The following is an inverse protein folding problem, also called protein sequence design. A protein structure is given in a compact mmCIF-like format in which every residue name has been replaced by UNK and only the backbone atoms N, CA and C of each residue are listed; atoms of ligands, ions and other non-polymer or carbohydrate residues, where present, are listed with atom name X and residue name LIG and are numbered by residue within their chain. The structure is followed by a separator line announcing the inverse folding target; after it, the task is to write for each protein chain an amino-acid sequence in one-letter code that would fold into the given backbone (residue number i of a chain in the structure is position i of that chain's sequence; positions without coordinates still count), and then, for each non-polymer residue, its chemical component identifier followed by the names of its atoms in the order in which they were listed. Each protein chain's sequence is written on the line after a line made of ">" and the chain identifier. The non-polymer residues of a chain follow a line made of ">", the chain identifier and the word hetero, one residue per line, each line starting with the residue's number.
data_IF_062389255550
#
_entry.id   IF_062389255550
#
_cell.length_a   1.000
_cell.length_b   1.000
_cell.length_c   1.000
_cell.angle_alpha   90.00
_cell.angle_beta   90.00
_cell.angle_gamma   90.00
#
_symmetry.space_group_name_H-M   'P 1'
#
loop_
_entity.id
_entity.type
_entity.pdbx_description
1 polymer ?
#
# COMPACT_ATOMS: atom_id res chain seq x y z
N UNK A 1 -11.81 -12.89 -0.69
CA UNK A 1 -10.81 -11.92 0.16
C UNK A 1 -10.05 -12.82 1.22
N UNK A 2 -8.95 -12.56 1.35
CA UNK A 2 -8.03 -13.80 2.32
C UNK A 2 -7.35 -11.86 3.33
N UNK A 3 -7.72 -12.10 4.79
CA UNK A 3 -7.16 -11.25 5.69
C UNK A 3 -5.89 -11.22 6.50
N UNK A 4 -4.88 -10.83 6.64
CA UNK A 4 -4.18 -10.81 7.99
C UNK A 4 -3.63 -10.13 8.19
N UNK A 5 -3.12 -10.18 9.73
CA UNK A 5 -2.14 -8.79 10.85
C UNK A 5 -0.74 -9.02 10.96
N UNK A 6 0.10 -8.10 10.55
CA UNK A 6 1.43 -8.18 10.76
C UNK A 6 1.94 -6.51 11.09
N UNK A 7 2.56 -6.91 12.33
CA UNK A 7 2.34 -5.45 13.61
C UNK A 7 1.85 -4.90 14.03
N UNK A 8 0.30 -5.06 13.85
CA UNK A 8 -1.26 -4.41 14.01
C UNK A 8 -1.53 -3.70 13.09
N UNK A 9 -0.89 -4.03 11.85
CA UNK A 9 -1.37 -3.24 10.60
C UNK A 9 -1.93 -4.76 9.86
N UNK A 10 -3.36 -3.86 9.07
CA UNK A 10 -4.36 -5.40 8.60
C UNK A 10 -4.01 -5.28 7.17
N UNK A 11 -3.91 -5.98 6.42
CA UNK A 11 -3.79 -6.68 5.10
C UNK A 11 -4.11 -7.62 5.07
N UNK A 12 -5.26 -7.07 3.28
CA UNK A 12 -6.48 -7.71 2.91
C UNK A 12 -6.31 -7.60 1.89
N UNK A 13 -5.81 -9.03 1.10
CA UNK A 13 -5.70 -9.67 -0.58
C UNK A 13 -7.14 -9.55 -1.32
N UNK A 14 -7.03 -9.32 -2.34
CA UNK A 14 -8.13 -9.40 -3.40
C UNK A 14 -7.94 -10.26 -4.74
N UNK A 15 -7.73 -11.24 -4.77
CA UNK A 15 -7.22 -12.09 -5.40
C UNK A 15 -7.83 -12.28 -7.13
N UNK A 16 -6.96 -11.94 -7.60
CA UNK A 16 -7.18 -11.91 -9.34
C UNK A 16 -6.94 -13.64 -9.56
N UNK A 17 -8.04 -14.21 -10.13
CA UNK A 17 -7.40 -15.45 -10.76
C UNK A 17 -6.63 -15.92 -12.20
N UNK A 18 -6.25 -14.65 -12.66
CA UNK A 18 -5.32 -14.75 -14.14
C UNK A 18 -4.19 -15.14 -13.36
N UNK A 19 -3.59 -16.03 -14.36
CA UNK A 19 -1.95 -16.03 -14.41
C UNK A 19 -1.44 -14.83 -14.78
N UNK A 20 -0.31 -14.37 -14.40
CA UNK A 20 1.01 -13.53 -14.78
C UNK A 20 0.51 -12.04 -14.21
N UNK A 21 -0.42 -12.14 -13.34
CA UNK A 21 -1.07 -10.44 -13.41
C UNK A 21 -0.16 -9.63 -12.05
N UNK A 22 -0.37 -8.37 -12.30
CA UNK A 22 0.26 -7.34 -11.29
C UNK A 22 -0.19 -7.47 -9.67
N UNK A 23 0.66 -6.95 -8.95
CA UNK A 23 0.00 -7.35 -7.76
C UNK A 23 0.30 -5.60 -7.14
N UNK A 24 -0.47 -4.97 -6.97
CA UNK A 24 -0.61 -3.89 -6.76
C UNK A 24 -1.09 -3.40 -5.35
N UNK A 25 0.19 -2.75 -4.47
CA UNK A 25 -0.29 -2.39 -2.64
C UNK A 25 -0.60 -0.95 -2.66
N UNK A 26 -1.61 -1.32 -2.05
CA UNK A 26 -2.53 0.40 -1.80
C UNK A 26 -2.53 0.17 0.16
N UNK A 27 -1.92 1.72 0.48
CA UNK A 27 -2.05 1.85 1.67
C UNK A 27 -3.35 2.64 1.70
N UNK A 28 -3.97 2.79 2.69
CA UNK A 28 -5.33 3.09 2.82
C UNK A 28 -5.46 3.91 4.25
N UNK A 29 -5.92 4.88 4.33
CA UNK A 29 -6.33 5.85 5.49
C UNK A 29 -7.04 4.93 6.32
N UNK A 30 -8.24 4.58 6.14
CA UNK A 30 -9.42 3.61 6.44
C UNK A 30 -9.35 2.23 5.97
N UNK A 31 -10.12 1.83 5.45
CA UNK A 31 -10.55 0.45 5.06
C UNK A 31 -11.31 0.82 3.65
N UNK A 32 -10.40 1.10 2.73
CA UNK A 32 -11.45 1.49 1.52
C UNK A 32 -10.50 0.31 0.60
N UNK A 33 -9.50 -1.00 0.51
CA UNK A 33 -9.42 -1.46 -0.22
C UNK A 33 -10.53 -2.37 -0.92
N UNK A 34 -11.62 -2.59 -0.62
CA UNK A 34 -12.73 -3.68 -1.06
C UNK A 34 -13.54 -2.42 -2.39
N UNK A 35 -13.80 -0.90 -1.84
CA UNK A 35 -14.74 0.06 -2.72
C UNK A 35 -13.37 0.36 -3.44
N UNK A 36 -12.00 0.55 -3.72
CA UNK A 36 -11.15 0.77 -4.83
C UNK A 36 -11.32 -0.64 -5.96
N UNK A 37 -11.25 -2.05 -5.29
CA UNK A 37 -11.08 -3.29 -6.23
C UNK A 37 -12.34 -3.15 -6.56
N UNK A 38 -13.78 -2.65 -6.41
CA UNK A 38 -15.38 -2.55 -6.91
C UNK A 38 -15.09 -2.23 -8.17
N UNK A 39 -14.36 -0.70 -7.57
CA UNK A 39 -14.31 0.55 -8.68
C UNK A 39 -13.54 0.02 -9.65
N UNK A 40 -11.80 -0.33 -9.77
CA UNK A 40 -11.62 -0.87 -10.59
C UNK A 40 -12.37 -2.11 -11.60
N UNK A 41 -12.91 -2.93 -10.93
CA UNK A 41 -13.61 -3.88 -11.91
C UNK A 41 -14.77 -3.56 -12.25
N UNK A 42 -15.03 -2.45 -11.90
CA UNK A 42 -16.73 -1.72 -12.37
C UNK A 42 -15.96 -0.95 -13.64
N UNK A 43 -14.45 -0.07 -13.70
CA UNK A 43 -14.28 0.35 -14.54
C UNK A 43 -13.58 -0.09 -15.82
N UNK A 44 -13.49 -1.70 -15.96
CA UNK A 44 -12.88 -2.49 -16.64
C UNK A 44 -11.34 -2.63 -16.72
N UNK A 45 -10.87 -2.30 -15.32
CA UNK A 45 -9.46 -2.29 -14.98
C UNK A 45 -8.72 -3.77 -16.01
N UNK A 46 -7.42 -3.85 -16.21
CA UNK A 46 -7.00 -4.95 -16.80
C UNK A 46 -6.61 -6.06 -15.31
N UNK A 47 -6.51 -7.29 -15.42
CA UNK A 47 -6.94 -8.04 -14.26
C UNK A 47 -5.45 -7.72 -13.40
N UNK A 48 -5.49 -7.51 -12.36
CA UNK A 48 -4.30 -7.34 -11.11
C UNK A 48 -5.08 -7.67 -9.78
N UNK A 49 -3.62 -7.97 -8.74
CA UNK A 49 -4.45 -8.44 -7.05
C UNK A 49 -3.94 -7.56 -6.78
N UNK A 50 -5.29 -7.14 -5.67
CA UNK A 50 -5.07 -5.79 -5.12
C UNK A 50 -4.73 -6.16 -4.07
N UNK A 51 -3.84 -5.58 -3.10
CA UNK A 51 -3.37 -5.92 -1.74
C UNK A 51 -3.22 -4.52 -0.97
N UNK A 52 -4.36 -4.39 0.37
CA UNK A 52 -4.94 -3.28 0.78
C UNK A 52 -4.15 -3.08 1.86
N UNK A 53 -4.11 -2.46 2.97
CA UNK A 53 -3.03 -2.06 4.03
C UNK A 53 -4.11 -1.22 4.67
N UNK A 54 -4.18 -1.40 6.23
CA UNK A 54 -4.70 -0.30 6.98
C UNK A 54 -4.41 -0.40 8.32
N UNK A 55 -5.41 0.39 9.02
CA UNK A 55 -4.25 0.16 10.84
C UNK A 55 -3.52 0.75 10.73
N UNK A 56 -3.03 1.62 9.66
CA UNK A 56 -1.72 2.73 9.72
C UNK A 56 -1.67 3.27 10.63
N UNK A 57 -0.34 3.88 11.11
CA UNK A 57 0.09 5.20 12.21
C UNK A 57 -0.02 6.12 10.72
N UNK A 58 -1.15 6.72 10.20
CA UNK A 58 -0.71 7.56 9.21
C UNK A 58 0.03 8.66 8.96
N UNK A 59 -0.02 9.70 10.02
CA UNK A 59 1.30 10.52 9.84
C UNK A 59 2.42 10.40 10.64
N UNK A 60 2.95 8.73 10.55
CA UNK A 60 4.02 8.04 11.32
C UNK A 60 4.53 7.61 10.14
N UNK A 61 3.92 6.42 9.93
CA UNK A 61 4.02 5.55 8.48
C UNK A 61 4.32 5.98 7.04
N UNK A 62 3.85 6.97 6.80
CA UNK A 62 3.42 7.13 5.58
C UNK A 62 4.33 8.40 5.17
N UNK A 63 5.11 9.28 6.18
CA UNK A 63 5.55 10.26 6.17
C UNK A 63 7.40 9.80 5.83
N UNK A 64 8.20 10.57 5.20
CA UNK A 64 10.13 10.15 5.42
C UNK A 64 10.60 11.34 6.30
N UNK A 65 9.84 12.22 6.88
CA UNK A 65 10.49 13.14 7.65
C UNK A 65 9.79 13.64 9.18
N UNK A 66 9.68 14.39 9.48
CA UNK A 66 9.47 14.88 10.89
C UNK A 66 8.77 16.50 10.38
N UNK A 67 7.17 16.62 10.48
CA UNK A 67 6.51 17.98 10.01
C UNK A 67 5.51 18.04 11.15
N UNK A 68 5.59 19.53 11.94
CA UNK A 68 4.54 20.67 12.29
C UNK A 68 3.27 19.94 11.59
N UNK A 69 2.02 19.87 12.74
CA UNK A 69 0.88 19.60 11.53
C UNK A 69 0.63 21.07 10.72
N UNK A 70 0.01 20.93 9.61
CA UNK A 70 -0.83 21.73 8.61
C UNK A 70 -1.60 22.51 8.97
N UNK A 71 -2.66 21.88 9.80
CA UNK A 71 -3.98 22.50 10.20
C UNK A 71 -3.86 22.05 11.76
N UNK A 72 -4.74 23.36 12.19
CA UNK A 72 -4.89 23.57 13.84
C UNK A 72 -5.45 22.34 14.23
N UNK A 73 -5.41 22.03 15.08
CA UNK A 73 -5.79 20.41 15.64
C UNK A 73 -5.62 18.85 15.42
N UNK A 74 -5.14 19.38 14.06
CA UNK A 74 -4.13 18.01 13.21
C UNK A 74 -2.92 17.57 13.92
N UNK A 75 -2.84 15.98 14.05
CA UNK A 75 -1.54 15.75 14.68
C UNK A 75 -0.25 15.71 13.55
N UNK A 76 0.90 15.55 14.45
CA UNK A 76 2.17 15.98 13.26
C UNK A 76 2.70 15.45 12.47
N UNK A 77 3.25 15.38 11.75
CA UNK A 77 3.76 14.52 11.02
C UNK A 77 5.47 13.60 11.79
N UNK A 78 5.60 12.20 11.97
CA UNK A 78 6.26 11.81 12.48
C UNK A 78 7.08 10.68 11.92
N UNK A 79 8.02 11.53 11.36
CA UNK A 79 8.90 10.80 10.08
C UNK A 79 9.30 9.35 10.43
N UNK A 80 8.37 8.30 10.13
CA UNK A 80 8.18 7.12 10.33
C UNK A 80 8.54 5.88 9.30
N UNK A 81 8.31 6.97 7.94
CA UNK A 81 8.35 6.04 6.40
C UNK A 81 9.68 5.21 6.35
N UNK A 82 10.62 5.10 6.78
CA UNK A 82 11.68 4.18 6.87
C UNK A 82 10.96 2.96 7.19
N UNK A 83 10.85 2.71 8.82
CA UNK A 83 10.29 1.84 9.48
C UNK A 83 9.47 0.87 8.48
N UNK A 84 8.18 1.53 8.40
CA UNK A 84 7.48 0.98 7.79
C UNK A 84 7.58 0.34 5.98
N UNK A 85 8.55 1.19 5.75
CA UNK A 85 8.83 0.54 4.58
C UNK A 85 9.99 -0.90 4.46
N UNK A 86 10.63 -0.56 5.69
CA UNK A 86 11.44 -1.90 5.96
C UNK A 86 10.14 -3.21 6.92
N UNK A 87 9.42 -2.60 7.16
CA UNK A 87 8.12 -3.58 6.88
C UNK A 87 7.37 -4.20 6.16
N UNK A 88 6.95 -3.16 5.12
CA UNK A 88 6.44 -3.81 4.13
C UNK A 88 7.55 -4.46 3.25
N UNK A 89 9.00 -3.97 2.98
CA UNK A 89 9.94 -4.82 2.08
C UNK A 89 10.25 -6.68 2.80
N UNK A 90 9.99 -6.46 4.06
CA UNK A 90 10.49 -7.57 4.83
C UNK A 90 9.91 -8.43 5.12
N UNK A 91 8.47 -8.23 5.43
CA UNK A 91 7.77 -8.77 6.41
C UNK A 91 6.22 -9.17 5.37
N UNK A 92 5.47 -7.77 4.82
CA UNK A 92 4.50 -7.74 4.55
C UNK A 92 3.96 -8.24 2.99
N UNK A 93 5.17 -8.09 2.18
CA UNK A 93 5.21 -8.72 0.90
C UNK A 93 5.54 -10.00 0.87
N UNK A 94 6.61 -10.01 1.21
CA UNK A 94 6.51 -12.02 1.83
C UNK A 94 5.27 -12.72 2.02
N UNK A 95 5.21 -11.79 3.23
CA UNK A 95 3.83 -12.87 3.69
C UNK A 95 2.91 -12.65 2.91
N UNK A 96 2.28 -11.49 2.35
CA UNK A 96 1.61 -11.61 1.05
C UNK A 96 1.52 -12.51 -0.11
N UNK A 97 3.07 -12.65 -0.61
CA UNK A 97 3.17 -13.30 -1.71
C UNK A 97 3.62 -14.76 -1.56
N UNK A 98 3.79 -15.35 -0.09
CA UNK A 98 3.29 -16.71 -0.25
C UNK A 98 1.70 -17.43 -0.27
N UNK A 99 1.08 -16.12 -0.25
CA UNK A 99 -0.75 -16.62 0.16
C UNK A 99 -1.03 -16.58 -1.70
N UNK A 100 -0.29 -16.27 -2.65
CA UNK A 100 -0.52 -16.09 -3.93
C UNK A 100 -0.31 -17.75 -4.88
N UNK A 101 -0.65 -17.66 -5.39
CA UNK A 101 -0.61 -18.84 -6.44
C UNK A 101 0.71 -19.10 -6.92
N UNK A 102 1.28 -17.82 -8.12
CA UNK A 102 2.80 -17.66 -8.57
C UNK A 102 2.72 -16.19 -8.40
N UNK A 103 4.40 -16.18 -8.62
CA UNK A 103 4.91 -14.74 -8.50
C UNK A 103 3.91 -13.59 -9.07
N UNK A 104 4.65 -12.19 -8.55
CA UNK A 104 3.85 -11.22 -9.06
C UNK A 104 4.57 -10.92 -10.86
N UNK A 105 3.89 -10.76 -11.75
CA UNK A 105 4.22 -9.65 -12.86
C UNK A 105 5.14 -8.98 -12.85
N UNK A 106 4.63 -7.80 -12.12
CA UNK A 106 5.14 -6.85 -11.55
C UNK A 106 4.28 -6.12 -10.19
N UNK A 107 5.74 -5.61 -9.55
CA UNK A 107 4.48 -4.83 -8.11
C UNK A 107 4.51 -3.53 -8.62
N UNK A 108 3.34 -3.06 -8.16
CA UNK A 108 3.01 -1.09 -8.28
C UNK A 108 2.73 -1.18 -6.77
N UNK A 109 2.68 0.42 -6.24
CA UNK A 109 2.75 1.32 -5.16
C UNK A 109 1.65 2.15 -5.26
N UNK A 110 0.66 2.45 -5.13
CA UNK A 110 -0.24 3.26 -4.81
C UNK A 110 -0.73 4.09 -3.48
N UNK A 111 -1.13 5.24 -3.49
CA UNK A 111 -1.79 6.08 -2.13
C UNK A 111 -2.27 7.30 -2.77
N UNK A 112 -2.94 7.63 -1.95
CA UNK A 112 -3.96 9.16 -2.27
C UNK A 112 -3.45 9.84 -0.91
N UNK A 113 -3.31 11.03 -0.68
CA UNK A 113 -3.03 11.74 0.12
C UNK A 113 -1.42 11.50 0.72
N UNK A 114 -1.21 11.17 1.94
CA UNK A 114 0.18 11.21 2.89
C UNK A 114 0.70 9.53 1.92
N UNK A 115 -0.19 8.48 1.63
CA UNK A 115 -0.07 7.52 0.83
C UNK A 115 0.49 7.61 -0.54
N UNK A 116 0.54 8.77 -1.59
CA UNK A 116 1.01 9.06 -2.08
C UNK A 116 2.31 9.44 -2.08
N UNK A 117 2.52 10.24 -0.96
CA UNK A 117 3.81 11.05 -0.62
C UNK A 117 4.81 9.54 -0.50
N UNK A 118 4.31 8.51 0.30
CA UNK A 118 4.82 7.45 0.79
C UNK A 118 4.87 6.61 -0.66
N UNK A 119 4.01 6.36 -1.16
CA UNK A 119 4.31 5.89 -2.65
C UNK A 119 5.46 6.40 -3.52
N UNK A 120 5.67 7.34 -3.45
CA UNK A 120 6.83 7.92 -4.53
C UNK A 120 8.04 7.89 -4.06
N UNK A 121 8.28 7.80 -2.72
CA UNK A 121 9.26 8.29 -1.46
C UNK A 121 9.84 6.61 -1.80
N UNK A 122 8.78 5.38 -1.80
CA UNK A 122 9.12 3.58 -1.62
C UNK A 122 9.47 3.46 -2.90
N UNK A 123 9.16 4.00 -4.09
CA UNK A 123 9.89 3.59 -5.36
C UNK A 123 11.29 4.04 -5.54
N UNK A 124 11.80 5.53 -5.02
CA UNK A 124 13.38 5.98 -5.12
C UNK A 124 13.82 4.92 -4.16
N UNK A 125 13.32 4.33 -3.30
CA UNK A 125 13.84 3.85 -1.97
C UNK A 125 14.09 2.19 -2.17
N UNK A 126 13.51 1.10 -3.30
CA UNK A 126 13.49 -0.38 -3.33
C UNK A 126 13.55 -0.33 -4.36
N UNK A 127 13.98 -1.31 -5.59
CA UNK A 127 13.50 -1.85 -6.89
C UNK A 127 12.66 -2.82 -6.82
N UNK A 128 12.07 -3.36 -5.54
CA UNK A 128 10.51 -3.69 -5.36
C UNK A 128 9.09 -3.52 -6.41
N UNK A 129 9.18 -2.49 -6.59
CA UNK A 129 7.80 -2.01 -7.06
C UNK A 129 8.66 -1.05 -8.30
N UNK A 130 7.99 -1.37 -9.97
CA UNK A 130 8.06 -1.33 -11.06
C UNK A 130 7.38 0.14 -11.23
N UNK A 131 6.20 -0.04 -10.48
CA UNK A 131 4.91 1.38 -10.76
C UNK A 131 4.06 1.74 -9.72
N UNK A 132 4.45 3.34 -9.75
CA UNK A 132 3.22 4.10 -8.83
C UNK A 132 2.44 4.94 -9.12
N UNK A 133 1.53 4.51 -7.90
CA UNK A 133 0.54 5.71 -8.41
C UNK A 133 0.26 6.53 -7.28
N UNK A 134 0.37 7.58 -7.39
CA UNK A 134 0.27 8.58 -6.28
C UNK A 134 -0.61 10.00 -6.88
N UNK A 135 -1.83 10.01 -5.86
CA UNK A 135 -3.13 11.04 -6.26
C UNK A 135 -2.71 11.57 -5.17
N UNK A 136 -2.91 13.11 -5.16
CA UNK A 136 -2.71 14.02 -4.23
C UNK A 136 -2.01 13.98 -3.10
N UNK A 137 -0.71 13.32 -3.57
CA UNK A 137 0.53 13.36 -2.70
C UNK A 137 1.43 14.39 -2.34
#
# INVERSE_FOLDING_TARGET
>A
MHTFTTDNKTISIFPCSESESPVIYLNTFLDEGQKVYEAAQAAGCPPFTLVAISDLEWNHDMVPWDSPSAFKNAEPCTGGADEYLRLLTEEIIPATERELPRPPRWRGIAGYSLAGLFALYAICQTDLFSRVGSMSG
#
